data_IF_609545419826
#
_entry.id   IF_609545419826
#
_cell.length_a   1.000
_cell.length_b   1.000
_cell.length_c   1.000
_cell.angle_alpha   90.00
_cell.angle_beta   90.00
_cell.angle_gamma   90.00
#
_symmetry.space_group_name_H-M   'P 1'
#
loop_
_entity.id
_entity.type
_entity.pdbx_description
1 polymer ?
#
# COMPACT_ATOMS: atom_id res chain seq x y z
N UNK A 1 8.61 24.02 5.49
CA UNK A 1 8.65 25.68 5.23
C UNK A 1 9.27 26.35 6.49
N UNK A 2 8.37 26.95 7.78
CA UNK A 2 9.03 27.31 8.87
C UNK A 2 10.27 26.64 9.17
N UNK A 3 10.59 25.30 9.55
CA UNK A 3 12.22 24.84 10.01
C UNK A 3 13.09 25.74 9.01
N UNK A 4 12.80 25.39 8.05
CA UNK A 4 13.84 25.95 6.41
C UNK A 4 13.97 27.35 6.83
N UNK A 5 12.92 28.53 6.71
CA UNK A 5 13.10 29.75 7.15
C UNK A 5 13.80 30.30 8.90
N UNK A 6 13.46 29.17 9.49
CA UNK A 6 14.57 29.52 10.89
C UNK A 6 16.24 29.02 10.43
N UNK A 7 16.07 28.54 9.65
CA UNK A 7 17.62 27.66 9.39
C UNK A 7 18.47 28.76 8.05
N UNK A 8 17.73 29.33 7.48
CA UNK A 8 17.96 30.25 5.97
C UNK A 8 17.95 31.75 6.38
N UNK A 9 17.16 31.83 6.66
CA UNK A 9 16.55 33.29 7.09
C UNK A 9 16.38 33.99 8.34
N UNK A 10 16.90 33.45 9.30
CA UNK A 10 16.72 33.46 10.78
C UNK A 10 15.83 33.81 11.39
N UNK A 11 14.61 33.24 10.47
CA UNK A 11 13.27 33.38 11.81
C UNK A 11 13.77 32.75 13.11
N UNK A 12 12.51 32.74 14.24
CA UNK A 12 12.17 32.40 15.41
C UNK A 12 11.47 31.29 15.50
N UNK A 13 10.69 30.96 14.25
CA UNK A 13 9.60 29.81 15.00
C UNK A 13 9.72 28.77 16.38
N UNK A 14 10.52 28.26 16.01
CA UNK A 14 11.14 27.43 17.25
C UNK A 14 12.17 26.64 17.40
N UNK A 15 13.46 28.24 17.69
CA UNK A 15 14.53 28.73 18.67
C UNK A 15 14.23 28.61 19.69
N UNK A 16 14.90 28.28 20.01
CA UNK A 16 14.91 28.02 22.02
C UNK A 16 15.11 29.50 22.46
N UNK A 17 15.84 30.46 21.82
CA UNK A 17 15.74 32.28 22.25
C UNK A 17 14.52 33.22 21.16
N UNK A 18 14.40 33.85 21.29
CA UNK A 18 13.75 35.02 20.54
C UNK A 18 12.50 34.85 20.52
N UNK A 19 11.71 34.14 21.33
CA UNK A 19 10.35 33.45 21.81
C UNK A 19 9.69 32.79 20.89
N UNK A 20 10.60 31.69 20.13
CA UNK A 20 10.14 30.87 19.50
C UNK A 20 9.32 29.31 20.43
N UNK A 21 9.25 28.88 20.06
CA UNK A 21 8.39 27.33 20.53
C UNK A 21 8.74 25.90 20.18
N UNK A 22 9.65 24.85 20.71
CA UNK A 22 10.04 23.91 19.87
C UNK A 22 8.51 23.11 20.01
N UNK A 23 8.04 23.01 20.81
CA UNK A 23 6.96 21.77 20.79
C UNK A 23 5.87 22.38 19.96
N UNK A 24 6.16 23.34 19.48
CA UNK A 24 4.84 23.66 18.32
C UNK A 24 5.18 22.49 17.28
N UNK A 25 6.66 23.00 16.84
CA UNK A 25 7.39 22.05 15.94
C UNK A 25 6.47 20.21 15.68
N UNK A 26 6.39 20.06 17.42
CA UNK A 26 6.36 18.70 17.63
C UNK A 26 4.60 18.80 16.87
N UNK A 27 3.98 19.43 17.57
CA UNK A 27 2.49 19.12 17.35
C UNK A 27 2.22 19.56 15.68
N UNK A 28 3.00 20.46 15.21
CA UNK A 28 2.75 20.40 13.67
C UNK A 28 3.32 19.17 12.75
N UNK A 29 4.21 18.27 13.07
CA UNK A 29 4.54 17.85 12.32
C UNK A 29 3.96 16.16 13.03
N UNK A 30 3.05 16.06 13.74
CA UNK A 30 2.53 14.51 14.33
C UNK A 30 1.54 15.06 13.64
N UNK A 31 0.35 16.66 13.58
CA UNK A 31 -1.07 17.00 13.20
C UNK A 31 -0.97 16.32 11.40
N UNK A 32 0.31 16.27 10.80
CA UNK A 32 0.67 15.74 9.31
C UNK A 32 0.58 14.09 10.07
N UNK A 33 1.70 13.68 10.34
CA UNK A 33 2.63 12.52 10.40
C UNK A 33 1.63 11.30 11.19
N UNK A 34 0.58 11.35 11.74
CA UNK A 34 -0.38 10.56 11.89
C UNK A 34 -1.34 10.13 10.96
N UNK A 35 -2.00 11.15 9.95
CA UNK A 35 -3.10 11.00 9.06
C UNK A 35 -2.25 10.65 8.32
N UNK A 36 -0.84 10.85 8.15
CA UNK A 36 0.25 9.88 7.09
C UNK A 36 0.23 8.38 7.09
N UNK A 37 -0.03 7.78 8.28
CA UNK A 37 0.31 6.55 8.65
C UNK A 37 -0.94 5.78 7.99
N UNK A 38 -2.06 6.54 7.90
CA UNK A 38 -3.06 6.14 7.65
C UNK A 38 -3.55 6.04 6.11
N UNK A 39 -2.86 7.11 5.10
CA UNK A 39 -2.19 7.30 4.10
C UNK A 39 -1.65 6.47 3.23
N UNK A 40 -1.07 5.70 4.24
CA UNK A 40 0.10 4.06 3.81
C UNK A 40 -1.07 3.14 3.98
N UNK A 41 -2.09 2.81 4.95
CA UNK A 41 -2.88 1.71 5.46
C UNK A 41 -3.76 1.74 4.63
N UNK A 42 -4.74 2.89 4.51
CA UNK A 42 -5.86 2.69 4.24
C UNK A 42 -6.00 2.19 2.54
N UNK A 43 -4.99 2.27 1.13
CA UNK A 43 -5.14 1.33 0.30
C UNK A 43 -4.54 0.08 0.39
N UNK A 44 -3.50 -0.25 1.44
CA UNK A 44 -2.94 -1.62 1.72
C UNK A 44 -4.45 -2.25 2.06
N UNK A 45 -5.25 -1.91 2.58
CA UNK A 45 -6.78 -2.07 3.08
C UNK A 45 -7.88 -2.72 2.18
N UNK A 46 -7.75 -1.64 0.85
CA UNK A 46 -8.25 -1.60 0.07
C UNK A 46 -7.48 -3.55 -1.23
N UNK A 47 -6.36 -3.37 -1.30
CA UNK A 47 -5.82 -4.17 -1.63
C UNK A 47 -5.62 -5.50 -1.33
N UNK A 48 -6.08 -6.24 0.26
CA UNK A 48 -6.54 -7.20 1.06
C UNK A 48 -7.69 -7.24 1.12
N UNK A 49 -8.85 -6.02 0.73
CA UNK A 49 -10.20 -6.94 0.53
C UNK A 49 -10.64 -6.93 -1.04
N UNK A 50 -10.09 -6.71 -1.70
CA UNK A 50 -9.93 -7.37 -3.22
C UNK A 50 -9.27 -9.02 -3.32
N UNK A 51 -8.37 -8.88 -2.56
CA UNK A 51 -7.70 -10.30 -2.75
C UNK A 51 -8.05 -11.16 -1.68
N UNK A 52 -8.34 -10.75 -0.80
CA UNK A 52 -9.45 -11.59 0.14
C UNK A 52 -10.45 -12.20 -0.05
N UNK A 53 -11.39 -11.19 -0.81
CA UNK A 53 -12.88 -11.60 -2.12
C UNK A 53 -12.35 -12.11 -3.10
N UNK A 54 -11.26 -11.69 -3.83
CA UNK A 54 -10.88 -12.91 -4.86
C UNK A 54 -10.86 -14.48 -4.56
N UNK A 55 -9.77 -14.94 -3.80
CA UNK A 55 -9.44 -16.31 -3.45
C UNK A 55 -10.24 -16.73 -2.37
N UNK A 56 -11.20 -16.12 -1.81
CA UNK A 56 -12.27 -17.15 -1.28
C UNK A 56 -13.58 -17.32 -2.28
N UNK A 57 -13.53 -16.72 -3.70
CA UNK A 57 -14.65 -16.82 -4.28
C UNK A 57 -16.15 -16.34 -4.14
N UNK A 58 -15.80 -15.37 -3.50
CA UNK A 58 -16.79 -14.49 -2.64
C UNK A 58 -17.29 -13.07 -2.33
N UNK A 59 -18.38 -12.39 -2.49
CA UNK A 59 -18.54 -11.26 -2.76
C UNK A 59 -17.65 -10.34 -1.27
N UNK A 60 -17.26 -8.96 -0.74
CA UNK A 60 -16.77 -8.72 0.28
C UNK A 60 -18.35 -8.71 0.99
N UNK A 61 -18.03 -9.08 2.01
CA UNK A 61 -18.95 -9.33 3.11
C UNK A 61 -19.06 -7.47 3.92
N UNK A 62 -20.69 -7.37 3.89
CA UNK A 62 -20.91 -6.03 3.95
C UNK A 62 -19.77 -4.86 3.99
N UNK A 63 -20.25 -4.54 2.14
CA UNK A 63 -19.63 -3.43 1.55
C UNK A 63 -19.80 -1.97 2.34
N UNK A 64 -21.10 -1.86 2.48
CA UNK A 64 -21.54 -0.52 2.77
C UNK A 64 -20.69 -0.42 4.38
N UNK A 65 -20.89 -1.35 5.19
CA UNK A 65 -19.77 -1.50 6.27
C UNK A 65 -18.15 -0.61 6.15
N UNK A 66 -17.81 -1.65 5.32
CA UNK A 66 -16.30 -1.34 4.89
C UNK A 66 -15.99 0.15 4.28
N UNK A 67 -16.99 0.55 3.81
CA UNK A 67 -16.91 1.94 3.32
C UNK A 67 -17.02 2.97 4.54
N UNK A 68 -18.55 2.89 5.19
CA UNK A 68 -18.40 3.55 6.31
C UNK A 68 -17.09 3.49 7.25
N UNK A 69 -16.72 2.47 7.82
CA UNK A 69 -15.62 2.32 8.67
C UNK A 69 -13.74 2.94 7.74
N UNK A 70 -13.90 2.70 6.97
CA UNK A 70 -12.89 3.63 5.92
C UNK A 70 -13.05 5.29 6.09
N UNK A 71 -14.32 5.77 5.67
CA UNK A 71 -14.84 7.21 6.07
C UNK A 71 -14.17 7.81 7.45
N UNK A 72 -14.57 6.84 8.58
CA UNK A 72 -14.72 7.16 10.31
C UNK A 72 -13.63 7.09 10.27
N UNK A 73 -12.15 6.38 9.40
CA UNK A 73 -10.71 6.47 10.30
C UNK A 73 -10.02 7.54 9.64
N UNK A 74 -11.02 7.79 8.44
CA UNK A 74 -10.18 9.27 7.77
C UNK A 74 -10.54 9.96 8.21
N UNK A 75 -11.91 10.09 9.01
CA UNK A 75 -12.13 11.61 9.51
C UNK A 75 -11.53 11.52 11.04
N UNK A 76 -11.68 10.48 11.57
CA UNK A 76 -10.55 10.67 13.19
C UNK A 76 -9.23 10.60 13.32
N UNK A 77 -8.72 10.00 11.87
CA UNK A 77 -7.06 10.23 11.95
C UNK A 77 -6.50 11.97 12.24
N UNK A 78 -7.57 12.50 11.90
CA UNK A 78 -7.20 14.13 12.27
C UNK A 78 -7.41 14.48 13.48
N UNK A 79 -8.05 13.72 14.57
CA UNK A 79 -8.13 14.01 15.73
C UNK A 79 -7.23 13.97 16.72
N UNK A 80 -6.38 12.81 16.79
CA UNK A 80 -5.46 11.83 17.33
C UNK A 80 -4.10 12.20 17.39
N UNK A 81 -3.72 12.91 16.72
CA UNK A 81 -1.85 13.37 16.42
C UNK A 81 -1.27 13.66 18.28
N UNK A 82 -2.24 13.64 18.97
CA UNK A 82 -1.67 14.61 20.37
C UNK A 82 -0.77 13.07 21.08
N UNK A 83 -1.62 11.99 20.95
CA UNK A 83 -0.72 10.90 21.41
C UNK A 83 0.93 9.92 21.55
N UNK A 84 1.55 10.76 19.93
CA UNK A 84 2.59 10.85 19.95
C UNK A 84 3.57 11.53 21.06
N UNK A 85 2.85 12.37 22.08
CA UNK A 85 3.59 13.22 22.81
C UNK A 85 3.09 13.28 24.12
N UNK A 86 2.49 12.35 24.63
CA UNK A 86 1.63 12.43 25.75
C UNK A 86 2.84 12.73 26.98
N UNK A 87 3.78 12.46 26.88
CA UNK A 87 5.16 12.96 27.89
C UNK A 87 5.38 14.24 27.79
N UNK A 88 4.96 14.81 27.14
CA UNK A 88 5.27 16.98 27.11
C UNK A 88 4.79 17.19 27.83
N UNK A 89 4.07 16.69 28.89
CA UNK A 89 3.22 17.66 29.60
C UNK A 89 2.26 18.64 29.66
N UNK A 90 1.20 17.97 28.72
CA UNK A 90 -0.09 18.65 28.18
C UNK A 90 -0.94 18.14 29.68
N UNK A 91 -1.90 18.83 30.13
CA UNK A 91 -2.51 18.86 30.87
C UNK A 91 -3.49 17.23 30.91
N UNK A 92 -4.19 16.38 31.45
CA UNK A 92 -4.79 15.70 32.38
C UNK A 92 -5.66 14.94 31.25
N UNK A 93 -6.71 16.11 31.07
CA UNK A 93 -7.86 16.32 30.24
C UNK A 93 -7.72 16.26 28.87
N UNK A 94 -6.29 17.14 28.49
CA UNK A 94 -5.92 16.50 27.26
C UNK A 94 -5.08 15.48 26.65
N UNK A 95 -4.74 14.74 27.34
CA UNK A 95 -4.55 12.89 27.68
C UNK A 95 -4.72 12.55 27.37
N UNK A 96 -6.62 12.82 28.52
CA UNK A 96 -7.55 11.96 28.39
C UNK A 96 -8.65 11.51 27.27
N UNK A 97 -8.92 13.08 26.60
CA UNK A 97 -9.47 13.05 25.25
C UNK A 97 -8.66 12.38 24.17
N UNK A 98 -7.46 12.68 23.64
CA UNK A 98 -6.60 12.44 22.90
C UNK A 98 -6.38 10.70 23.19
N UNK A 99 -6.15 10.34 24.37
CA UNK A 99 -6.10 8.65 24.35
C UNK A 99 -7.61 7.67 24.23
N UNK A 100 -8.60 8.46 24.58
CA UNK A 100 -9.78 7.76 24.27
C UNK A 100 -9.99 7.90 22.65
N UNK A 101 -9.75 9.06 22.01
CA UNK A 101 -10.25 9.84 20.70
C UNK A 101 -9.16 8.22 20.10
N UNK A 102 -8.25 7.71 20.17
CA UNK A 102 -7.51 7.48 19.36
C UNK A 102 -7.60 5.41 19.94
N UNK A 103 -8.06 5.30 20.78
CA UNK A 103 -8.82 4.16 21.20
C UNK A 103 -10.44 3.85 20.50
N UNK A 104 -10.93 4.87 20.31
CA UNK A 104 -11.86 4.34 19.23
C UNK A 104 -11.98 4.01 18.28
N UNK A 105 -10.67 5.04 17.51
CA UNK A 105 -10.05 4.49 15.89
C UNK A 105 -10.19 2.69 15.64
N UNK A 106 -9.70 2.16 16.96
CA UNK A 106 -9.45 1.04 16.86
C UNK A 106 -10.95 0.17 16.51
N UNK A 107 -12.82 1.16 16.40
CA UNK A 107 -13.60 0.41 16.62
C UNK A 107 -13.59 -0.15 15.12
N UNK A 108 -13.67 1.07 13.85
CA UNK A 108 -13.46 1.49 12.61
C UNK A 108 -12.40 -0.18 12.44
N UNK A 109 -11.22 0.15 12.33
CA UNK A 109 -10.41 -1.09 11.65
C UNK A 109 -11.06 -2.57 12.35
N UNK A 110 -11.18 -2.66 13.15
CA UNK A 110 -11.92 -3.87 13.66
C UNK A 110 -12.82 -4.49 13.15
N UNK A 111 -13.71 -4.00 12.52
CA UNK A 111 -15.01 -3.74 11.51
C UNK A 111 -14.58 -4.54 10.17
N UNK A 112 -13.61 -3.42 9.92
CA UNK A 112 -12.71 -4.09 8.72
C UNK A 112 -12.10 -5.66 8.85
N UNK A 113 -11.74 -6.32 9.72
CA UNK A 113 -11.08 -6.98 10.03
C UNK A 113 -12.29 -8.19 10.27
N UNK A 114 -13.29 -7.82 11.23
CA UNK A 114 -14.22 -9.07 10.99
C UNK A 114 -14.62 -9.54 9.35
N UNK A 115 -14.95 -7.98 8.80
CA UNK A 115 -15.89 -8.21 7.83
C UNK A 115 -15.04 -9.25 6.65
N UNK A 116 -13.51 -8.99 6.73
CA UNK A 116 -12.65 -9.74 5.89
C UNK A 116 -13.16 -11.23 6.38
N UNK A 117 -12.66 -11.99 7.48
CA UNK A 117 -13.29 -12.89 8.49
C UNK A 117 -14.35 -13.84 7.75
N UNK A 118 -15.81 -12.70 8.08
CA UNK A 118 -16.75 -13.09 7.30
C UNK A 118 -16.87 -13.53 5.64
N UNK A 119 -15.62 -12.71 4.93
CA UNK A 119 -15.93 -12.71 3.80
C UNK A 119 -15.51 -14.58 3.46
N UNK A 120 -14.59 -14.93 4.12
CA UNK A 120 -13.87 -15.66 4.05
C UNK A 120 -14.70 -17.28 4.22
N UNK A 121 -14.89 -16.76 5.46
CA UNK A 121 -16.21 -17.53 5.94
C UNK A 121 -17.69 -18.13 4.97
N UNK A 122 -17.90 -19.25 4.51
CA UNK A 122 -18.60 -19.80 3.68
C UNK A 122 -18.01 -19.96 2.29
N UNK A 123 -16.74 -19.34 2.15
CA UNK A 123 -16.46 -19.24 0.55
C UNK A 123 -15.23 -20.41 0.45
N UNK A 124 -14.89 -20.84 -0.46
CA UNK A 124 -13.17 -21.61 -0.97
C UNK A 124 -12.55 -20.90 -0.78
N UNK A 125 -11.71 -21.07 0.16
CA UNK A 125 -10.33 -20.50 0.49
C UNK A 125 -9.10 -21.31 -0.65
N UNK A 126 -8.61 -20.45 -1.69
CA UNK A 126 -7.57 -20.90 -2.46
C UNK A 126 -5.93 -20.30 -1.74
N UNK A 127 -5.38 -21.06 -1.26
CA UNK A 127 -4.37 -20.72 -0.75
C UNK A 127 -2.77 -20.33 -1.48
N UNK A 128 -2.91 -19.57 -2.49
CA UNK A 128 -1.95 -18.72 -3.59
C UNK A 128 -1.46 -18.06 -2.08
N UNK A 129 0.00 -16.87 -3.06
CA UNK A 129 0.87 -16.31 -2.53
C UNK A 129 0.31 -15.41 -2.08
N UNK A 130 -0.74 -14.40 -3.02
CA UNK A 130 -1.25 -13.40 -2.26
C UNK A 130 -2.10 -13.46 -0.72
N UNK A 131 -2.83 -14.49 -0.88
CA UNK A 131 -3.42 -14.98 0.05
C UNK A 131 -3.03 -15.67 1.23
N UNK A 132 -1.96 -15.86 1.11
CA UNK A 132 -1.14 -16.27 2.42
C UNK A 132 -0.26 -14.93 3.03
N UNK A 133 0.01 -14.13 2.05
CA UNK A 133 0.15 -12.47 2.44
C UNK A 133 -1.26 -11.72 3.21
N UNK A 134 -1.86 -12.09 2.75
CA UNK A 134 -3.28 -11.74 3.59
C UNK A 134 -3.71 -12.39 4.88
N UNK A 135 -3.20 -13.61 4.91
CA UNK A 135 -3.46 -14.44 5.99
C UNK A 135 -2.76 -13.97 7.51
N UNK A 136 -1.25 -13.40 6.98
CA UNK A 136 -0.42 -13.42 7.87
C UNK A 136 -0.47 -12.00 8.17
N UNK A 137 -0.95 -11.25 7.12
CA UNK A 137 -1.60 -9.91 7.43
C UNK A 137 -2.57 -10.31 8.42
N UNK A 138 -3.88 -10.64 8.97
CA UNK A 138 -4.98 -10.51 9.99
C UNK A 138 -4.55 -10.78 10.76
N UNK A 139 -3.34 -12.11 11.34
CA UNK A 139 -3.19 -12.59 12.32
C UNK A 139 -2.32 -11.29 13.01
N UNK A 140 -1.33 -10.69 12.44
CA UNK A 140 -0.35 -10.37 12.88
C UNK A 140 -0.26 -8.87 12.89
N UNK A 141 -1.15 -8.15 12.24
CA UNK A 141 -1.63 -6.83 12.16
C UNK A 141 -2.66 -6.62 13.13
N UNK A 142 -3.43 -7.96 13.80
CA UNK A 142 -4.19 -7.76 14.57
C UNK A 142 -3.46 -7.68 16.12
N UNK A 143 -2.64 -8.09 16.25
CA UNK A 143 -1.67 -8.34 17.76
C UNK A 143 -0.97 -6.97 17.70
N UNK A 144 -0.61 -6.46 16.53
CA UNK A 144 0.03 -5.02 16.45
C UNK A 144 -0.90 -3.92 16.99
N UNK A 145 -2.20 -4.12 16.18
CA UNK A 145 -3.49 -3.23 16.95
C UNK A 145 -3.68 -3.10 18.57
N UNK A 146 -3.27 -4.85 18.84
CA UNK A 146 -3.81 -4.70 20.41
C UNK A 146 -3.06 -4.15 21.27
N UNK A 147 -1.49 -3.83 20.84
CA UNK A 147 -0.20 -3.01 20.93
C UNK A 147 -0.14 -1.71 21.23
N UNK A 148 -1.10 -1.32 19.82
CA UNK A 148 -1.60 0.37 19.74
C UNK A 148 -2.68 0.31 20.68
N UNK A 149 -3.32 0.13 20.84
CA UNK A 149 -4.65 -0.03 21.84
C UNK A 149 -3.86 0.67 23.18
N UNK A 150 -2.75 -0.57 23.91
CA UNK A 150 -2.50 -0.49 24.84
C UNK A 150 -1.66 1.44 24.73
N UNK A 151 -0.92 1.62 23.81
CA UNK A 151 -0.01 2.79 24.04
C UNK A 151 -1.07 4.12 23.74
N UNK A 152 -2.25 3.92 23.31
CA UNK A 152 -3.21 5.12 23.10
C UNK A 152 -3.53 5.16 24.91
N UNK A 153 -3.22 4.45 26.27
CA UNK A 153 -3.60 4.43 27.34
C UNK A 153 -2.51 5.51 27.66
N UNK A 154 -2.51 6.86 27.96
CA UNK A 154 -1.53 7.57 28.29
C UNK A 154 -0.40 7.49 29.96
N UNK A 155 -1.24 6.48 31.32
CA UNK A 155 -0.41 6.03 32.03
C UNK A 155 0.34 4.47 31.55
N UNK A 156 0.14 4.03 30.51
CA UNK A 156 0.80 2.93 30.17
C UNK A 156 1.55 3.58 29.29
N UNK A 157 1.49 4.64 28.52
CA UNK A 157 2.35 5.24 27.23
C UNK A 157 4.09 5.97 28.22
N UNK A 158 2.93 6.96 29.15
CA UNK A 158 4.36 7.12 30.36
C UNK A 158 5.53 6.08 30.64
N UNK A 159 5.49 4.91 30.40
CA UNK A 159 6.65 3.94 30.73
C UNK A 159 7.17 3.42 29.56
N UNK A 160 5.79 3.65 28.35
CA UNK A 160 6.55 2.43 26.98
C UNK A 160 7.14 3.57 26.15
N UNK A 161 6.94 5.16 26.01
CA UNK A 161 7.09 5.80 25.72
C UNK A 161 8.18 5.97 24.95
N UNK A 162 9.30 5.47 23.72
CA UNK A 162 10.65 6.07 23.27
C UNK A 162 10.91 4.17 23.83
N UNK A 163 10.32 3.70 24.12
CA UNK A 163 11.05 2.23 24.14
C UNK A 163 10.85 1.42 23.11
N UNK A 164 11.94 -0.09 23.32
CA UNK A 164 11.67 -0.60 21.96
C UNK A 164 10.26 -1.46 22.33
N UNK A 165 9.22 -1.36 23.08
CA UNK A 165 7.98 -1.89 22.40
C UNK A 165 7.13 -0.67 21.39
N UNK A 166 7.65 0.08 21.73
CA UNK A 166 6.86 1.24 20.73
C UNK A 166 7.26 0.66 19.25
N UNK A 167 8.75 0.85 19.21
CA UNK A 167 9.66 0.59 17.68
C UNK A 167 8.35 -0.76 17.59
N UNK A 168 8.41 -2.00 18.43
CA UNK A 168 8.34 -3.00 18.02
C UNK A 168 6.23 -3.17 17.32
N UNK A 169 5.72 -2.59 18.13
CA UNK A 169 4.63 -1.71 18.01
C UNK A 169 4.52 -1.39 16.43
N UNK A 170 5.11 -0.26 15.92
CA UNK A 170 5.09 0.64 14.95
C UNK A 170 5.57 -0.84 13.92
N UNK A 171 6.72 -1.18 13.86
CA UNK A 171 6.86 -2.64 13.18
C UNK A 171 5.87 -3.87 12.50
N UNK A 172 5.10 -3.98 13.95
CA UNK A 172 4.37 -4.89 13.70
C UNK A 172 2.79 -4.62 12.88
N UNK A 173 2.31 -3.03 13.00
CA UNK A 173 1.57 -2.22 12.11
C UNK A 173 1.66 -2.56 10.52
N UNK A 174 2.86 -1.24 10.56
CA UNK A 174 3.23 -1.29 8.86
C UNK A 174 3.56 -2.52 8.40
N UNK A 175 4.64 -3.26 9.08
CA UNK A 175 5.29 -4.32 7.95
C UNK A 175 4.01 -5.17 7.99
N UNK A 176 3.04 -6.16 8.50
CA UNK A 176 1.95 -6.63 8.27
C UNK A 176 1.04 -5.91 7.58
N UNK A 177 0.54 -4.58 7.31
CA UNK A 177 -0.29 -3.75 7.55
C UNK A 177 0.46 -3.18 5.79
N UNK A 178 1.27 -2.34 5.48
CA UNK A 178 1.95 -1.60 4.59
C UNK A 178 2.45 -3.21 3.50
N UNK A 179 3.46 -3.51 4.12
CA UNK A 179 4.58 -4.10 3.09
C UNK A 179 3.79 -6.08 3.02
N UNK A 180 3.57 -6.08 3.80
CA UNK A 180 2.68 -7.61 3.08
C UNK A 180 1.62 -7.46 2.47
N UNK A 181 0.96 -6.22 2.08
CA UNK A 181 -0.01 -5.37 1.00
C UNK A 181 0.37 -5.28 0.09
N UNK A 182 1.81 -4.86 0.17
CA UNK A 182 2.75 -4.41 -1.23
C UNK A 182 2.70 -5.95 -1.91
N UNK A 183 3.31 -6.77 -1.54
CA UNK A 183 3.38 -7.95 -1.55
C UNK A 183 2.61 -8.92 -2.03
N UNK A 184 1.61 -8.94 -1.90
CA UNK A 184 -0.19 -9.28 -1.89
C UNK A 184 -0.03 -8.51 -3.09
N UNK A 185 0.01 -7.11 -3.42
CA UNK A 185 -0.70 -6.90 -4.60
C UNK A 185 0.25 -7.15 -5.57
N UNK A 186 1.76 -6.67 -5.32
CA UNK A 186 2.61 -7.13 -6.35
C UNK A 186 1.99 -8.27 -7.37
N UNK A 187 1.87 -9.31 -6.07
CA UNK A 187 1.99 -10.88 -6.50
C UNK A 187 0.38 -10.94 -7.40
N UNK A 188 -0.57 -10.23 -6.89
CA UNK A 188 -1.73 -10.34 -7.81
C UNK A 188 -1.88 -9.72 -8.73
N UNK A 189 -1.08 -8.50 -8.66
CA UNK A 189 -1.39 -7.60 -10.10
C UNK A 189 -0.41 -7.76 -10.64
N UNK A 190 0.62 -8.60 -11.03
CA UNK A 190 1.77 -9.33 -11.59
C UNK A 190 1.83 -9.82 -13.12
N UNK A 191 1.00 -10.38 -12.91
CA UNK A 191 0.24 -10.85 -14.46
C UNK A 191 -0.29 -9.64 -15.55
N UNK A 192 -1.19 -8.81 -15.01
CA UNK A 192 -1.81 -7.25 -15.46
C UNK A 192 -0.97 -6.83 -15.66
N UNK A 193 0.24 -6.22 -15.08
CA UNK A 193 1.22 -5.58 -15.39
C UNK A 193 1.91 -6.33 -16.59
N UNK A 194 2.21 -7.46 -16.56
CA UNK A 194 3.58 -7.85 -17.24
C UNK A 194 3.44 -9.20 -18.23
N UNK A 195 2.51 -9.24 -18.05
CA UNK A 195 1.17 -10.94 -18.99
C UNK A 195 1.68 -12.07 -18.12
N UNK A 196 2.75 -12.21 -17.55
CA UNK A 196 2.38 -13.73 -16.61
C UNK A 196 2.27 -13.70 -15.31
N UNK A 197 2.11 -14.65 -14.39
CA UNK A 197 1.97 -15.01 -13.09
C UNK A 197 3.74 -14.99 -12.40
N UNK A 198 3.67 -14.74 -11.11
CA UNK A 198 4.81 -15.10 -10.53
C UNK A 198 4.99 -16.38 -9.99
N UNK A 199 6.50 -17.13 -9.60
CA UNK A 199 6.29 -18.46 -9.40
C UNK A 199 6.15 -18.76 -8.05
N UNK A 200 5.16 -19.59 -7.76
CA UNK A 200 4.12 -19.94 -6.57
C UNK A 200 4.93 -20.60 -5.60
N UNK A 201 6.53 -21.23 -5.99
CA UNK A 201 6.86 -22.13 -4.92
C UNK A 201 7.92 -21.08 -4.22
N UNK A 202 8.76 -20.31 -4.97
CA UNK A 202 9.15 -18.77 -4.24
C UNK A 202 8.58 -17.93 -3.88
N UNK A 203 7.62 -17.80 -4.40
CA UNK A 203 6.20 -16.47 -3.45
C UNK A 203 6.00 -17.36 -2.01
N UNK A 204 5.69 -18.65 -2.03
CA UNK A 204 5.55 -19.22 -0.38
C UNK A 204 6.63 -19.29 0.21
N UNK A 205 7.94 -19.75 -0.18
CA UNK A 205 9.35 -19.79 0.90
C UNK A 205 9.62 -18.18 1.20
N UNK A 206 9.45 -17.35 0.15
CA UNK A 206 9.51 -15.72 0.80
C UNK A 206 8.01 -15.36 2.04
N UNK A 207 7.36 -15.36 1.58
CA UNK A 207 6.32 -15.53 2.89
C UNK A 207 6.95 -16.17 3.98
N UNK A 208 7.28 -17.63 4.43
CA UNK A 208 6.93 -17.95 5.34
C UNK A 208 8.34 -17.73 5.88
N UNK A 209 9.47 -16.96 5.36
CA UNK A 209 10.60 -16.49 5.81
C UNK A 209 10.05 -15.47 6.34
N UNK A 210 9.78 -14.38 5.45
CA UNK A 210 8.98 -13.42 6.16
C UNK A 210 8.38 -13.51 7.25
N UNK A 211 7.47 -14.11 7.46
CA UNK A 211 6.41 -14.22 8.61
C UNK A 211 7.19 -14.68 10.22
N UNK A 212 8.20 -15.49 9.76
CA UNK A 212 9.04 -16.45 10.58
C UNK A 212 10.04 -15.80 11.29
N UNK A 213 10.55 -14.92 10.26
CA UNK A 213 11.73 -13.84 10.56
C UNK A 213 11.06 -12.76 11.26
N UNK A 214 10.18 -12.15 10.77
CA UNK A 214 9.43 -10.61 11.06
C UNK A 214 9.09 -11.13 13.06
N UNK A 215 8.52 -12.34 13.21
CA UNK A 215 7.88 -13.01 14.76
C UNK A 215 9.27 -12.95 15.32
N UNK A 216 10.16 -13.65 15.08
CA UNK A 216 11.88 -13.54 15.54
C UNK A 216 12.31 -12.22 15.59
N UNK A 217 12.57 -11.14 14.86
CA UNK A 217 12.45 -9.98 15.10
C UNK A 217 12.10 -9.33 16.24
N UNK A 218 10.98 -9.44 16.01
CA UNK A 218 10.23 -8.10 16.91
C UNK A 218 9.36 -8.75 17.98
N UNK A 219 8.91 -9.91 18.53
CA UNK A 219 8.70 -10.52 19.85
C UNK A 219 9.58 -10.49 20.92
N UNK A 220 10.67 -10.61 20.54
CA UNK A 220 12.18 -9.80 21.61
C UNK A 220 11.83 -8.90 22.17
N UNK A 221 11.62 -8.02 21.15
CA UNK A 221 11.84 -6.25 20.90
C UNK A 221 10.80 -5.74 21.73
N UNK A 222 9.41 -6.36 21.84
CA UNK A 222 8.20 -5.97 23.14
C UNK A 222 9.06 -6.39 24.11
N UNK A 223 9.44 -7.63 24.21
CA UNK A 223 10.10 -8.38 25.72
C UNK A 223 11.00 -6.92 26.07
N UNK A 224 12.08 -6.45 25.34
CA UNK A 224 13.40 -5.53 25.69
C UNK A 224 12.36 -4.43 26.11
N UNK A 225 11.78 -3.93 25.77
CA UNK A 225 10.96 -2.71 25.76
C UNK A 225 10.34 -2.53 27.33
N UNK A 226 9.32 -3.43 27.47
CA UNK A 226 9.05 -3.69 28.55
C UNK A 226 10.32 -3.89 30.05
N UNK A 227 11.43 -4.50 29.38
CA UNK A 227 12.81 -4.39 30.46
C UNK A 227 13.37 -3.29 30.30
N UNK A 228 12.86 -2.01 29.94
CA UNK A 228 13.23 -0.61 30.13
C UNK A 228 14.29 -0.68 28.63
N UNK A 229 14.23 -0.95 27.65
CA UNK A 229 15.00 -1.09 26.51
C UNK A 229 14.77 0.33 25.70
N UNK A 230 15.54 1.49 25.98
CA UNK A 230 15.41 2.48 24.85
C UNK A 230 15.67 2.64 23.37
N UNK A 231 15.00 3.29 22.46
CA UNK A 231 15.53 3.42 21.21
C UNK A 231 16.29 3.94 20.75
N UNK A 232 17.46 3.46 20.08
CA UNK A 232 18.32 4.77 19.24
C UNK A 232 19.45 4.15 20.28
N UNK A 233 19.97 3.91 20.86
CA UNK A 233 20.82 3.33 21.74
C UNK A 233 21.97 2.69 20.55
N UNK A 234 23.55 3.11 20.42
CA UNK A 234 24.27 2.38 20.16
C UNK A 234 24.75 1.01 20.62
N UNK A 235 25.21 1.41 22.25
CA UNK A 235 25.92 0.79 23.06
C UNK A 235 24.75 0.36 24.34
N UNK A 236 24.76 -0.62 24.99
CA UNK A 236 24.42 -0.90 26.01
C UNK A 236 25.07 -1.90 26.85
N UNK A 237 25.45 -1.93 28.46
CA UNK A 237 25.68 -2.86 29.36
C UNK A 237 24.73 -3.53 30.17
N UNK A 238 23.21 -3.58 29.94
CA UNK A 238 22.41 -4.44 30.53
C UNK A 238 22.46 -6.02 30.26
N UNK A 239 23.09 -6.25 30.87
CA UNK A 239 22.88 -7.86 30.47
C UNK A 239 21.58 -8.63 30.10
N UNK A 240 20.74 -7.91 30.57
CA UNK A 240 19.23 -8.91 30.62
C UNK A 240 18.56 -8.81 29.56
N UNK A 241 19.06 -7.44 28.33
CA UNK A 241 18.80 -7.65 27.18
C UNK A 241 19.16 -8.01 26.04
N UNK A 242 20.73 -8.48 26.34
CA UNK A 242 21.63 -8.94 25.77
C UNK A 242 20.96 -10.88 24.81
N UNK A 243 20.23 -11.21 25.57
CA UNK A 243 19.61 -12.57 24.46
C UNK A 243 18.51 -12.38 23.81
N UNK A 244 17.56 -11.31 23.99
CA UNK A 244 16.65 -10.96 23.10
C UNK A 244 17.15 -10.07 21.98
N UNK A 245 18.45 -9.35 22.33
CA UNK A 245 18.71 -8.69 20.82
C UNK A 245 19.34 -9.66 19.81
N UNK A 246 20.18 -10.48 20.72
CA UNK A 246 20.72 -11.88 20.09
C UNK A 246 19.85 -12.64 19.26
N UNK A 247 18.62 -12.83 19.99
CA UNK A 247 17.36 -13.37 18.67
C UNK A 247 16.48 -12.82 18.00
N UNK A 248 16.36 -11.50 18.08
CA UNK A 248 16.02 -10.49 16.96
C UNK A 248 17.27 -10.41 16.19
N UNK A 249 18.14 -10.19 16.28
CA UNK A 249 19.72 -10.53 15.26
C UNK A 249 19.21 -11.90 14.58
N UNK A 250 19.09 -13.12 14.92
CA UNK A 250 19.13 -14.10 14.13
C UNK A 250 17.91 -13.92 13.36
N UNK A 251 16.62 -13.40 13.51
CA UNK A 251 14.96 -12.95 13.16
C UNK A 251 15.43 -12.43 11.44
N UNK A 252 16.99 -11.15 11.63
CA UNK A 252 16.80 -10.81 11.15
C UNK A 252 17.80 -11.35 9.83
N UNK A 253 18.67 -12.41 9.91
CA UNK A 253 18.86 -12.90 9.37
C UNK A 253 18.12 -13.48 8.39
N UNK A 254 17.29 -14.39 9.19
CA UNK A 254 15.59 -15.21 8.64
C UNK A 254 15.14 -14.11 7.31
N UNK A 255 14.94 -12.82 7.42
CA UNK A 255 14.54 -11.81 6.50
C UNK A 255 15.16 -11.87 5.48
N UNK A 256 16.84 -11.47 5.51
CA UNK A 256 17.71 -11.46 4.42
C UNK A 256 17.76 -12.65 3.97
N UNK A 257 17.35 -13.82 4.11
CA UNK A 257 17.04 -15.40 3.37
C UNK A 257 15.16 -15.13 2.78
N UNK A 258 14.61 -14.45 3.39
CA UNK A 258 13.00 -14.02 2.93
C UNK A 258 13.50 -13.19 1.31
N UNK A 259 14.11 -11.71 1.61
CA UNK A 259 14.30 -10.87 0.90
C UNK A 259 15.09 -11.79 -0.61
N UNK A 260 16.28 -12.45 -0.03
CA UNK A 260 16.72 -13.14 -1.00
C UNK A 260 15.80 -14.32 -2.35
N UNK A 261 15.32 -15.31 -1.38
CA UNK A 261 13.40 -15.53 -1.51
C UNK A 261 12.85 -14.84 -2.69
N UNK A 262 12.82 -13.62 -2.33
CA UNK A 262 11.59 -12.73 -3.05
C UNK A 262 12.53 -12.33 -4.20
N UNK A 263 13.51 -11.97 -4.63
CA UNK A 263 14.39 -11.60 -5.62
C UNK A 263 14.57 -12.82 -6.86
N UNK A 264 14.98 -14.07 -6.04
CA UNK A 264 15.06 -15.40 -6.85
C UNK A 264 13.67 -15.46 -7.54
N UNK A 265 12.83 -15.69 -6.80
CA UNK A 265 11.18 -15.20 -7.40
C UNK A 265 10.93 -14.74 -8.82
N UNK A 266 11.44 -13.25 -8.54
CA UNK A 266 11.38 -12.28 -9.79
C UNK A 266 12.04 -12.96 -10.59
N UNK A 267 13.29 -13.65 -10.63
CA UNK A 267 14.37 -14.01 -11.86
C UNK A 267 14.12 -14.92 -12.33
N UNK A 268 13.38 -16.08 -11.55
CA UNK A 268 12.84 -17.37 -12.26
C UNK A 268 11.58 -17.36 -12.74
N UNK A 269 10.34 -15.97 -12.43
CA UNK A 269 9.57 -16.05 -12.91
C UNK A 269 9.79 -15.72 -14.55
N UNK A 270 10.72 -14.37 -14.62
CA UNK A 270 11.06 -13.60 -15.82
C UNK A 270 11.82 -14.98 -16.88
N UNK A 271 12.64 -16.20 -16.17
CA UNK A 271 12.85 -16.88 -17.06
C UNK A 271 11.95 -17.30 -17.44
N UNK A 272 10.73 -18.05 -16.65
CA UNK A 272 9.59 -18.77 -16.87
C UNK A 272 8.45 -18.43 -17.57
N UNK A 273 8.89 -17.13 -18.20
CA UNK A 273 7.55 -16.01 -18.49
C UNK A 273 6.69 -16.94 -19.41
N UNK A 274 6.84 -17.84 -20.20
CA UNK A 274 6.60 -18.07 -21.48
C UNK A 274 5.41 -19.06 -21.11
N UNK A 275 5.66 -20.39 -19.90
CA UNK A 275 5.12 -21.19 -18.90
C UNK A 275 3.99 -20.63 -17.95
N UNK A 276 4.54 -19.59 -17.07
CA UNK A 276 3.43 -18.52 -16.18
C UNK A 276 2.50 -17.68 -17.24
N UNK A 277 2.67 -17.67 -18.34
CA UNK A 277 1.58 -16.66 -19.52
C UNK A 277 0.22 -16.60 -18.75
N UNK A 278 -0.67 -15.33 -19.12
CA UNK A 278 -1.85 -15.26 -18.33
C UNK A 278 -2.28 -15.34 -20.11
N UNK A 279 -3.14 -16.20 -20.52
CA UNK A 279 -4.05 -16.30 -21.82
C UNK A 279 -5.03 -15.48 -21.93
N UNK A 280 -5.80 -15.30 -20.84
CA UNK A 280 -7.62 -14.83 -20.79
C UNK A 280 -7.39 -13.32 -20.42
N UNK A 281 -6.27 -13.11 -19.37
CA UNK A 281 -6.39 -11.41 -18.92
C UNK A 281 -7.19 -11.73 -17.50
N UNK A 282 -7.54 -13.05 -17.21
CA UNK A 282 -7.92 -13.12 -15.64
C UNK A 282 -7.66 -14.34 -15.28
N UNK A 283 -5.93 -14.29 -14.71
CA UNK A 283 -5.66 -15.36 -14.31
C UNK A 283 -6.14 -16.14 -12.60
N UNK A 284 -7.12 -15.58 -12.34
CA UNK A 284 -7.17 -15.58 -10.67
C UNK A 284 -8.82 -15.68 -10.97
N UNK A 285 -9.83 -15.74 -11.55
CA UNK A 285 -11.11 -15.69 -11.49
C UNK A 285 -11.75 -14.26 -11.01
N UNK A 286 -10.95 -13.14 -11.03
CA UNK A 286 -11.25 -11.96 -10.54
C UNK A 286 -12.89 -11.76 -10.75
N UNK A 287 -13.18 -10.47 -9.75
CA UNK A 287 -14.54 -9.77 -10.00
C UNK A 287 -14.88 -8.56 -10.31
N UNK A 288 -13.68 -7.84 -10.70
CA UNK A 288 -13.42 -6.79 -10.73
C UNK A 288 -13.16 -5.99 -12.42
N UNK A 289 -13.34 -4.81 -12.67
CA UNK A 289 -12.83 -4.98 -14.16
C UNK A 289 -11.66 -4.69 -15.00
N UNK A 290 -10.78 -4.67 -13.94
CA UNK A 290 -9.40 -4.58 -14.55
C UNK A 290 -9.09 -6.13 -14.98
N UNK A 291 -9.58 -7.38 -14.66
CA UNK A 291 -9.63 -8.89 -15.19
C UNK A 291 -10.50 -8.75 -16.55
N UNK A 292 -11.27 -7.73 -16.72
CA UNK A 292 -12.17 -7.54 -17.57
C UNK A 292 -10.97 -6.93 -19.17
N UNK A 293 -9.74 -6.84 -18.99
CA UNK A 293 -9.03 -6.39 -20.24
C UNK A 293 -8.18 -7.43 -20.16
N UNK A 294 -7.27 -7.52 -21.31
CA UNK A 294 -5.83 -8.19 -21.91
C UNK A 294 -4.82 -8.05 -20.71
N UNK A 295 -4.10 -9.04 -20.58
CA UNK A 295 -2.98 -8.86 -19.79
C UNK A 295 -1.33 -9.12 -21.02
N UNK A 296 -1.08 -7.93 -20.30
CA UNK A 296 -1.22 -6.47 -20.29
C UNK A 296 -2.33 -6.03 -20.77
N UNK A 297 -2.93 -4.94 -20.25
CA UNK A 297 -3.74 -3.65 -21.22
C UNK A 297 -3.23 -3.03 -22.20
N UNK A 298 -4.00 -2.90 -23.35
CA UNK A 298 -3.85 -1.97 -24.26
C UNK A 298 -3.84 -0.41 -23.65
N UNK A 299 -3.00 0.47 -24.51
CA UNK A 299 -2.68 1.97 -23.86
C UNK A 299 -4.11 2.80 -23.76
N UNK A 300 -5.73 2.40 -24.12
CA UNK A 300 -6.59 2.65 -23.89
C UNK A 300 -7.40 2.30 -23.18
N UNK A 301 -7.15 1.08 -22.27
CA UNK A 301 -7.50 0.39 -21.03
C UNK A 301 -8.56 -0.69 -22.11
N UNK A 302 -9.79 -0.09 -22.07
CA UNK A 302 -10.95 -0.58 -23.12
C UNK A 302 -11.44 0.33 -23.92
N UNK A 303 -11.29 -0.79 -24.76
CA UNK A 303 -11.86 -0.44 -26.67
C UNK A 303 -13.36 0.66 -26.54
N UNK A 304 -14.12 -0.12 -25.70
CA UNK A 304 -15.41 0.46 -24.93
C UNK A 304 -16.02 0.69 -24.22
N UNK A 305 -16.36 1.81 -22.98
CA UNK A 305 -16.72 2.06 -21.20
C UNK A 305 -17.68 0.76 -21.11
N UNK A 306 -17.17 0.01 -20.12
CA UNK A 306 -18.25 -1.03 -19.67
C UNK A 306 -19.50 -0.55 -19.25
N UNK A 307 -20.77 -1.15 -19.58
CA UNK A 307 -21.37 -0.67 -18.67
C UNK A 307 -21.96 -1.47 -17.00
N UNK A 308 -21.36 -0.59 -16.06
CA UNK A 308 -21.50 -1.05 -15.07
C UNK A 308 -22.61 -1.10 -14.03
N UNK A 309 -22.96 -2.39 -13.94
CA UNK A 309 -24.31 -2.74 -13.11
C UNK A 309 -23.61 -3.43 -11.94
N UNK A 310 -24.39 -2.96 -10.56
CA UNK A 310 -24.02 -4.10 -9.24
C UNK A 310 -22.49 -3.21 -8.61
N UNK A 311 -22.15 -4.10 -7.79
CA UNK A 311 -21.00 -3.91 -7.20
C UNK A 311 -19.77 -4.70 -7.80
N UNK A 312 -20.29 -5.62 -8.10
CA UNK A 312 -18.83 -6.73 -8.91
C UNK A 312 -19.35 -6.94 -10.66
N UNK A 313 -18.91 -5.71 -11.46
CA UNK A 313 -19.52 -5.63 -12.86
C UNK A 313 -19.17 -6.71 -14.07
N UNK A 314 -17.34 -6.97 -13.62
CA UNK A 314 -16.88 -7.96 -14.52
C UNK A 314 -17.62 -9.12 -13.92
N UNK A 315 -17.72 -9.64 -12.48
CA UNK A 315 -18.25 -11.02 -12.25
C UNK A 315 -19.81 -11.25 -12.60
N UNK A 316 -20.60 -10.02 -12.83
CA UNK A 316 -21.78 -10.27 -13.44
C UNK A 316 -21.44 -10.72 -14.95
N UNK A 317 -21.00 -9.93 -15.82
CA UNK A 317 -20.71 -10.40 -16.95
C UNK A 317 -20.15 -11.64 -17.50
N UNK A 318 -19.10 -12.05 -16.73
CA UNK A 318 -18.94 -13.26 -16.84
C UNK A 318 -19.45 -14.55 -16.60
N UNK A 319 -20.15 -14.12 -15.43
CA UNK A 319 -21.25 -15.35 -14.95
C UNK A 319 -22.62 -15.04 -16.26
N UNK A 320 -22.86 -14.18 -16.78
CA UNK A 320 -23.77 -13.99 -17.72
C UNK A 320 -23.25 -14.63 -19.30
N UNK A 321 -21.91 -14.82 -19.70
CA UNK A 321 -21.00 -15.00 -20.25
C UNK A 321 -21.05 -16.44 -20.82
N UNK A 322 -21.09 -17.06 -19.50
CA UNK A 322 -20.60 -18.71 -18.93
C UNK A 322 -21.93 -18.96 -18.75
N UNK A 323 -23.39 -18.37 -18.84
CA UNK A 323 -24.85 -19.55 -18.53
C UNK A 323 -25.02 -19.23 -20.17
N UNK A 324 -24.80 -18.44 -20.69
CA UNK A 324 -25.45 -17.99 -21.99
C UNK A 324 -24.66 -18.87 -23.13
N UNK A 325 -23.06 -18.85 -22.77
CA UNK A 325 -22.34 -19.37 -23.63
C UNK A 325 -21.47 -18.81 -24.81
N UNK A 326 -22.24 -17.49 -24.62
CA UNK A 326 -21.98 -16.12 -25.40
C UNK A 326 -21.49 -14.94 -24.86
N UNK A 327 -20.11 -14.20 -25.62
CA UNK A 327 -20.19 -12.98 -25.13
C UNK A 327 -21.12 -12.02 -25.41
N UNK A 328 -20.61 -10.93 -24.98
CA UNK A 328 -21.71 -9.76 -25.26
C UNK A 328 -21.50 -9.22 -27.24
N UNK A 329 -22.05 -8.64 -27.54
CA UNK A 329 -22.17 -8.59 -29.31
C UNK A 329 -20.56 -7.35 -29.59
N UNK A 330 -19.98 -7.59 -30.64
CA UNK A 330 -19.09 -6.85 -31.01
C UNK A 330 -19.42 -5.68 -31.02
N UNK A 331 -19.15 -4.41 -30.16
CA UNK A 331 -19.63 -2.79 -30.10
C UNK A 331 -19.21 -2.06 -31.75
N UNK A 332 -19.68 -1.25 -31.80
CA UNK A 332 -19.13 -0.29 -32.48
C UNK A 332 -17.88 0.58 -32.02
N UNK A 333 -16.79 0.58 -33.07
CA UNK A 333 -15.37 0.94 -32.68
C UNK A 333 -15.42 2.45 -32.68
N UNK A 334 -14.72 3.56 -32.27
CA UNK A 334 -14.66 4.26 -32.45
C UNK A 334 -13.27 5.02 -32.08
N UNK A 335 -12.50 5.68 -33.48
CA UNK A 335 -11.22 6.48 -33.06
C UNK A 335 -10.86 6.84 -31.14
N UNK A 336 -10.36 6.50 -30.41
CA UNK A 336 -9.41 6.44 -29.01
C UNK A 336 -8.85 8.14 -28.87
N UNK A 337 -8.60 8.91 -28.70
CA UNK A 337 -8.49 10.28 -28.25
C UNK A 337 -7.00 9.87 -26.89
N UNK A 338 -5.64 10.09 -27.25
CA UNK A 338 -4.53 9.84 -26.33
C UNK A 338 -3.55 11.06 -25.76
N UNK A 339 -3.42 11.22 -24.62
CA UNK A 339 -2.33 12.33 -24.30
C UNK A 339 -0.93 11.61 -25.23
N UNK A 340 -0.01 12.99 -25.58
CA UNK A 340 1.27 12.10 -25.57
C UNK A 340 2.17 12.23 -24.29
N UNK A 341 3.02 11.44 -24.64
CA UNK A 341 4.53 11.79 -23.63
C UNK A 341 4.85 13.01 -24.21
N UNK A 342 5.18 13.31 -22.57
CA UNK A 342 6.28 14.65 -22.44
C UNK A 342 7.06 14.39 -21.73
N UNK A 343 8.86 14.91 -21.87
CA UNK A 343 9.77 15.03 -21.23
C UNK A 343 9.71 16.10 -19.79
N UNK A 344 8.49 16.89 -20.35
CA UNK A 344 8.20 17.92 -18.82
C UNK A 344 8.51 17.49 -17.88
N UNK A 345 7.93 16.47 -17.79
CA UNK A 345 8.10 16.16 -15.93
C UNK A 345 9.46 15.63 -15.44
N UNK A 346 10.16 14.78 -15.74
CA UNK A 346 11.65 14.55 -16.11
C UNK A 346 12.64 15.89 -16.39
N UNK A 347 12.21 16.40 -17.06
CA UNK A 347 13.18 17.75 -16.82
C UNK A 347 12.75 18.82 -15.68
N UNK A 348 11.51 19.25 -15.55
CA UNK A 348 11.62 19.85 -14.03
C UNK A 348 11.90 18.82 -12.92
N UNK A 349 11.58 17.38 -12.48
CA UNK A 349 11.78 17.22 -11.59
C UNK A 349 13.72 17.39 -11.30
N UNK A 350 14.63 17.04 -12.01
CA UNK A 350 15.80 17.24 -12.58
C UNK A 350 16.04 18.45 -12.39
N UNK A 351 15.45 19.92 -12.49
CA UNK A 351 15.78 20.82 -11.81
C UNK A 351 15.68 21.10 -10.88
N UNK A 352 14.83 20.41 -10.06
CA UNK A 352 14.02 20.50 -8.75
C UNK A 352 14.97 19.87 -7.74
N UNK A 353 15.49 18.83 -8.53
CA UNK A 353 16.80 18.26 -7.90
C UNK A 353 17.88 18.95 -7.64
N UNK A 354 18.46 19.63 -8.48
CA UNK A 354 19.26 20.72 -8.67
C UNK A 354 19.19 21.76 -7.69
N UNK A 355 17.97 22.19 -7.70
CA UNK A 355 17.75 23.25 -6.39
C UNK A 355 17.72 22.90 -5.59
N UNK A 356 17.25 21.90 -5.08
CA UNK A 356 17.04 21.25 -3.72
C UNK A 356 18.78 21.01 -2.82
N UNK A 357 19.74 20.40 -4.10
CA UNK A 357 21.08 20.06 -3.91
C UNK A 357 22.14 21.59 -3.58
N UNK A 358 21.50 22.22 -4.51
CA UNK A 358 22.04 23.47 -4.15
C UNK A 358 21.41 24.54 -3.23
N UNK A 359 20.87 24.33 -2.60
CA UNK A 359 19.94 24.82 -1.50
C UNK A 359 20.69 24.30 -0.23
N UNK A 360 21.00 22.59 -0.08
CA UNK A 360 21.62 22.53 0.88
C UNK A 360 23.19 22.67 1.38
N UNK A 361 23.61 22.75 -0.16
CA UNK A 361 25.43 23.10 0.00
C UNK A 361 25.43 24.47 -0.41
N UNK A 362 24.55 25.69 0.10
CA UNK A 362 24.31 27.18 -0.11
C UNK A 362 24.81 27.72 -1.26
N UNK A 363 24.60 26.76 -2.91
CA UNK A 363 25.55 27.48 -4.05
C UNK A 363 23.95 28.02 -4.62
N UNK A 364 24.78 29.05 -4.05
CA UNK A 364 22.67 30.15 -4.57
C UNK A 364 22.97 30.66 -6.43
N UNK A 365 24.09 30.83 -6.93
CA UNK A 365 23.63 30.81 -8.72
C UNK A 365 22.99 29.78 -9.16
N UNK A 366 22.85 28.60 -8.13
CA UNK A 366 22.73 27.53 -9.06
C UNK A 366 21.02 26.85 -8.24
N UNK A 367 20.53 27.57 -7.60
CA UNK A 367 19.43 27.51 -6.91
C UNK A 367 18.42 28.89 -7.99
N UNK A 368 18.90 29.64 -8.36
CA UNK A 368 18.57 30.94 -9.34
C UNK A 368 18.52 29.61 -10.51
N UNK A 369 19.90 29.50 -11.07
CA UNK A 369 19.80 29.13 -11.98
C UNK A 369 18.30 27.46 -12.68
N UNK A 370 18.48 26.76 -11.27
CA UNK A 370 17.42 25.82 -10.86
C UNK A 370 16.01 26.35 -11.35
N UNK A 371 15.71 27.13 -10.61
CA UNK A 371 14.30 27.55 -10.50
C UNK A 371 13.99 28.36 -12.03
N UNK A 372 14.55 29.05 -12.47
CA UNK A 372 14.25 29.65 -13.90
C UNK A 372 14.28 28.34 -14.77
N UNK A 373 15.46 27.39 -14.72
CA UNK A 373 15.22 26.57 -16.10
C UNK A 373 13.90 25.53 -15.41
N UNK A 374 13.38 25.49 -14.08
CA UNK A 374 12.11 25.13 -13.88
C UNK A 374 11.20 25.09 -14.61
N UNK A 375 10.80 27.02 -14.34
CA UNK A 375 10.14 27.69 -14.93
C UNK A 375 9.73 27.73 -16.03
N UNK A 376 10.41 27.80 -16.96
CA UNK A 376 11.27 27.76 -18.28
C UNK A 376 10.35 26.44 -19.16
N UNK A 377 10.57 25.53 -18.15
CA UNK A 377 10.12 24.08 -18.74
C UNK A 377 8.97 23.98 -18.95
N UNK A 378 8.43 24.56 -17.52
CA UNK A 378 6.41 24.48 -17.48
C UNK A 378 6.13 25.66 -18.35
N UNK A 379 6.53 26.53 -18.61
CA UNK A 379 6.07 27.87 -19.73
C UNK A 379 6.35 26.94 -21.05
N UNK A 380 7.63 26.58 -21.70
CA UNK A 380 7.51 25.57 -22.37
C UNK A 380 6.31 24.88 -22.99
N UNK A 381 6.18 24.09 -21.70
CA UNK A 381 4.92 23.36 -21.93
C UNK A 381 3.36 23.35 -21.85
N UNK A 382 3.07 24.85 -21.04
CA UNK A 382 2.26 25.60 -21.37
C UNK A 382 1.63 25.89 -22.60
N UNK A 383 2.62 26.02 -23.32
CA UNK A 383 2.63 26.42 -24.71
C UNK A 383 2.49 25.65 -25.98
N UNK A 384 2.40 24.27 -25.51
CA UNK A 384 2.30 22.85 -26.67
C UNK A 384 1.33 23.19 -27.05
N UNK A 385 1.11 23.26 -28.32
CA UNK A 385 -0.03 23.11 -29.53
C UNK A 385 -0.75 21.59 -29.89
N UNK A 386 0.50 20.90 -29.33
CA UNK A 386 -0.08 19.10 -30.00
C UNK A 386 -0.19 18.25 -29.10
N UNK A 387 -1.77 18.41 -28.13
CA UNK A 387 -1.75 17.29 -26.73
C UNK A 387 -1.77 16.07 -26.70
N UNK A 388 -2.32 15.94 -27.80
CA UNK A 388 -3.09 14.46 -28.21
C UNK A 388 -2.63 13.47 -29.38
N UNK A 389 -3.02 12.23 -29.50
CA UNK A 389 -2.98 11.68 -30.82
C UNK A 389 -4.04 10.78 -31.03
N UNK A 390 -4.56 10.57 -31.63
CA UNK A 390 -5.97 9.41 -31.90
C UNK A 390 -5.15 8.47 -32.54
N UNK A 391 -5.75 7.24 -31.52
CA UNK A 391 -6.14 5.75 -32.12
C UNK A 391 -7.03 5.65 -33.11
N UNK A 392 -6.70 5.10 -34.76
CA UNK A 392 -7.55 4.71 -35.67
C UNK A 392 -8.84 3.31 -34.78
N UNK A 393 -9.80 3.54 -35.49
CA UNK A 393 -11.06 2.65 -34.92
C UNK A 393 -10.58 0.77 -35.25
N UNK A 394 -10.14 0.96 -36.37
CA UNK A 394 -9.56 -0.51 -36.95
C UNK A 394 -8.20 -0.91 -35.95
N UNK A 395 -7.40 -0.08 -35.30
CA UNK A 395 -6.50 -0.52 -34.20
C UNK A 395 -7.04 -0.53 -33.01
N UNK A 396 -8.15 -0.08 -32.78
CA UNK A 396 -8.91 -0.39 -31.28
C UNK A 396 -9.19 -1.25 -31.71
N UNK A 397 -10.51 -1.99 -32.95
CA UNK A 397 -10.84 -3.26 -32.98
C UNK A 397 -10.33 -4.44 -33.12
N UNK A 398 -8.87 -4.11 -33.22
CA UNK A 398 -7.96 -5.07 -33.50
C UNK A 398 -7.36 -6.23 -31.86
N UNK A 399 -7.04 -4.75 -31.16
CA UNK A 399 -6.90 -5.51 -29.64
C UNK A 399 -8.20 -5.92 -29.14
N UNK A 400 -9.36 -5.15 -29.55
CA UNK A 400 -10.81 -6.02 -28.95
C UNK A 400 -10.96 -7.26 -29.35
N UNK A 401 -10.69 -7.71 -30.50
CA UNK A 401 -11.11 -8.67 -31.53
C UNK A 401 -9.76 -10.30 -30.44
N UNK A 402 -8.39 -9.37 -30.66
CA UNK A 402 -8.09 -10.44 -29.63
C UNK A 402 -8.07 -11.13 -28.23
N UNK A 403 -8.27 -9.81 -27.63
CA UNK A 403 -9.46 -10.53 -26.21
C UNK A 403 -10.49 -11.07 -26.05
N UNK A 404 -11.56 -11.09 -27.44
CA UNK A 404 -12.39 -11.73 -27.63
C UNK A 404 -12.33 -12.86 -27.95
N UNK A 405 -11.52 -13.94 -28.67
CA UNK A 405 -10.71 -14.67 -29.60
C UNK A 405 -10.28 -15.69 -28.15
N UNK A 406 -9.36 -14.76 -27.56
CA UNK A 406 -8.71 -15.71 -25.94
C UNK A 406 -10.12 -16.21 -25.18
N UNK A 407 -11.06 -15.24 -24.96
CA UNK A 407 -12.30 -15.49 -24.40
C UNK A 407 -12.72 -16.54 -24.73
N UNK A 408 -13.44 -16.58 -26.02
CA UNK A 408 -14.01 -17.45 -26.86
C UNK A 408 -13.81 -18.94 -26.82
N UNK A 409 -12.62 -19.15 -27.17
CA UNK A 409 -11.28 -19.88 -27.14
C UNK A 409 -11.60 -20.71 -25.06
N UNK A 410 -11.52 -20.00 -24.41
CA UNK A 410 -11.39 -20.16 -22.87
C UNK A 410 -13.00 -20.77 -22.49
N UNK A 411 -14.55 -20.21 -23.01
CA UNK A 411 -15.60 -20.93 -23.15
C UNK A 411 -15.69 -22.37 -23.88
N UNK A 412 -15.25 -22.09 -24.65
CA UNK A 412 -15.61 -23.38 -25.74
C UNK A 412 -14.52 -24.48 -24.70
N UNK A 413 -13.50 -24.37 -24.20
CA UNK A 413 -13.05 -24.91 -23.22
C UNK A 413 -13.61 -25.47 -22.18
N UNK A 414 -14.30 -25.09 -21.65
CA UNK A 414 -15.25 -24.77 -20.34
C UNK A 414 -16.44 -25.15 -20.26
N UNK A 415 -17.31 -25.02 -22.07
CA UNK A 415 -18.44 -26.07 -21.95
C UNK A 415 -18.93 -27.00 -21.36
N UNK A 416 -19.81 -27.08 -20.74
CA UNK A 416 -20.45 -28.43 -20.11
C UNK A 416 -19.93 -28.83 -18.54
N UNK A 417 -19.13 -27.62 -17.48
CA UNK A 417 -18.81 -27.52 -16.85
C UNK A 417 -19.77 -26.70 -15.81
N UNK A 418 -20.70 -27.58 -14.51
CA UNK A 418 -20.92 -26.73 -13.59
C UNK A 418 -20.69 -25.27 -13.41
N UNK A 419 -21.35 -24.41 -12.86
CA UNK A 419 -20.44 -23.15 -12.68
C UNK A 419 -20.58 -22.96 -11.10
#
# INVERSE_FOLDING_TARGET
GMLALDRYLGFHFFTNDAGGNMMMFINLIWAWGHPEVYILVLPAFGIFSEVISTFSGKPLFNYRSMVAATMFICLVSYMVWLHHFFTMGAGADVNAFFGISTSIIAVGTGVKVYNWLFTMYGGRIRFTTPMLWSLGFLVTFTIGGMTGVLLAVPPADFLLHNSLFLVAHFHNVIIAGVVFAAFAGITYWFPKAFGFKLDEGWGKAAFWLSLLGFYVVFMPLYVAGLLGMTRRLQHYDVAAWRPWVLVAGIGIVIMMAAAACQVIQFVVSVRRRDELRDETGDPWDGRSLEWATTSPPPPFNFAVLPNVQGTEPYWGIKQRAIETQQLSPEPKYEPIEMPRNSPTGFITAFFATITGFALIWHIWWLVGLGLVAAYAVFVWFAWRDAVEYSIPAEEVARYDRERRRAREQWLAQHAGQPA
#
